data_IF_430158694718
#
_entry.id   IF_430158694718
#
_cell.length_a   1.000
_cell.length_b   1.000
_cell.length_c   1.000
_cell.angle_alpha   90.00
_cell.angle_beta   90.00
_cell.angle_gamma   90.00
#
_symmetry.space_group_name_H-M   'P 1'
#
loop_
_entity.id
_entity.type
_entity.pdbx_description
1 polymer ?
#
# COMPACT_ATOMS: atom_id res chain seq x y z
N UNK A 1 -5.20 33.15 0.99
CA UNK A 1 -5.35 31.53 1.15
C UNK A 1 -4.06 30.33 1.88
N UNK A 2 -4.87 29.93 2.55
CA UNK A 2 -3.89 29.00 3.30
C UNK A 2 -3.08 27.80 2.35
N UNK A 3 -1.45 27.82 2.57
CA UNK A 3 -0.76 26.79 2.16
C UNK A 3 -0.36 25.74 2.82
N UNK A 4 -0.82 24.59 2.03
CA UNK A 4 -0.23 23.01 2.52
C UNK A 4 0.23 22.90 1.83
N UNK A 5 1.68 21.92 2.12
CA UNK A 5 2.14 21.06 1.38
C UNK A 5 1.99 19.39 1.96
N UNK A 6 1.73 18.46 1.31
CA UNK A 6 1.58 17.82 1.22
C UNK A 6 2.99 16.42 0.78
N UNK A 7 3.56 15.51 1.63
CA UNK A 7 4.52 15.07 0.96
C UNK A 7 4.10 13.23 1.28
N UNK A 8 4.10 13.02 -0.33
CA UNK A 8 3.71 11.32 -0.61
C UNK A 8 2.40 11.54 -1.13
N UNK A 9 2.18 10.91 -2.51
CA UNK A 9 0.89 10.81 -3.07
C UNK A 9 0.55 9.29 -2.51
N UNK A 10 1.32 8.46 -2.24
CA UNK A 10 0.17 7.15 -1.62
C UNK A 10 -0.89 7.32 -0.91
N UNK A 11 -1.80 6.25 -0.84
CA UNK A 11 -3.04 5.95 0.03
C UNK A 11 -3.57 7.10 1.15
N UNK A 12 -2.18 7.25 2.12
CA UNK A 12 -2.64 8.59 3.10
C UNK A 12 -2.77 9.89 2.82
N UNK A 13 -1.50 10.19 1.76
CA UNK A 13 -2.30 11.37 0.98
C UNK A 13 -3.14 11.58 0.49
N UNK A 14 -3.85 10.48 -0.59
CA UNK A 14 -5.22 10.52 -1.16
C UNK A 14 -6.31 10.77 -0.04
N UNK A 15 -6.48 10.08 0.83
CA UNK A 15 -6.93 10.19 1.60
C UNK A 15 -7.23 11.27 2.54
N UNK A 16 -5.96 12.06 2.43
CA UNK A 16 -6.19 13.86 3.17
C UNK A 16 -6.79 14.66 1.95
N UNK A 17 -6.25 14.23 0.58
CA UNK A 17 -7.29 15.17 -0.32
C UNK A 17 -8.24 15.22 -0.47
N UNK A 18 -9.07 13.60 0.02
CA UNK A 18 -10.26 13.15 0.13
C UNK A 18 -11.03 14.10 1.31
N UNK A 19 -10.28 14.03 2.08
CA UNK A 19 -11.21 14.65 3.29
C UNK A 19 -10.97 16.61 3.19
N UNK A 20 -10.15 16.86 2.72
CA UNK A 20 -9.99 18.50 2.25
C UNK A 20 -11.05 18.58 1.19
N UNK A 21 -12.11 17.99 0.06
CA UNK A 21 -12.76 18.09 -0.63
C UNK A 21 -14.41 18.73 0.85
N UNK A 22 -14.01 18.08 1.95
CA UNK A 22 -15.29 18.73 2.64
C UNK A 22 -15.53 20.04 3.37
N UNK A 23 -13.99 20.72 3.45
CA UNK A 23 -13.58 22.26 3.75
C UNK A 23 -14.16 23.01 2.89
N UNK A 24 -14.68 23.88 3.37
CA UNK A 24 -15.26 24.95 3.17
C UNK A 24 -14.13 26.13 2.53
N UNK A 25 -13.34 26.09 3.98
CA UNK A 25 -11.93 26.94 3.51
C UNK A 25 -11.41 26.25 2.27
N UNK A 26 -10.96 27.06 1.32
CA UNK A 26 -9.97 27.27 -0.01
C UNK A 26 -8.27 26.97 0.76
N UNK A 27 -7.67 26.44 -0.07
CA UNK A 27 -5.68 25.95 0.34
C UNK A 27 -5.28 26.18 -1.06
N UNK A 28 -4.21 26.13 -0.97
CA UNK A 28 -2.96 26.28 -2.04
C UNK A 28 -2.52 24.84 -0.99
N UNK A 29 -2.62 23.58 -1.91
CA UNK A 29 -1.98 22.62 -2.55
C UNK A 29 -1.25 22.14 -2.98
N UNK A 30 0.45 21.83 -2.35
CA UNK A 30 1.16 21.41 -3.21
C UNK A 30 1.28 19.72 -2.90
N UNK A 31 1.15 19.00 -3.95
CA UNK A 31 1.63 17.28 -3.35
C UNK A 31 2.89 17.16 -4.18
N UNK A 32 3.79 16.70 -3.54
CA UNK A 32 5.22 16.46 -3.37
C UNK A 32 5.31 14.70 -3.62
N UNK A 33 5.95 14.25 -4.92
CA UNK A 33 6.44 13.01 -4.97
C UNK A 33 7.60 12.48 -5.20
N UNK A 34 8.30 11.79 -4.68
CA UNK A 34 9.79 11.42 -5.66
C UNK A 34 9.53 10.67 -6.53
N UNK A 35 7.61 9.84 -6.79
CA UNK A 35 8.12 8.87 -8.00
C UNK A 35 7.12 9.88 -9.46
N UNK A 36 7.78 9.54 -10.26
CA UNK A 36 7.14 10.01 -11.58
C UNK A 36 5.82 9.49 -11.66
N UNK A 37 4.74 8.57 -11.39
CA UNK A 37 3.56 8.13 -11.13
C UNK A 37 2.97 8.54 -9.87
N UNK A 38 2.25 9.25 -9.37
CA UNK A 38 1.41 9.39 -8.11
C UNK A 38 0.41 8.17 -8.13
N UNK A 39 0.16 8.20 -6.62
CA UNK A 39 -1.61 7.22 -6.35
C UNK A 39 -1.04 6.31 -5.87
N UNK A 40 0.01 6.09 -6.58
CA UNK A 40 0.17 4.24 -6.16
C UNK A 40 0.52 3.81 -5.06
N UNK A 41 1.27 5.27 -4.37
CA UNK A 41 2.41 4.89 -3.56
C UNK A 41 3.08 3.68 -3.32
N UNK A 42 4.19 3.35 -2.57
CA UNK A 42 5.69 2.52 -2.70
C UNK A 42 5.11 0.94 -2.72
N UNK A 43 3.99 0.49 -1.85
CA UNK A 43 3.79 -0.82 -1.84
C UNK A 43 2.78 -1.02 -2.78
N UNK A 44 1.93 -0.42 -3.70
CA UNK A 44 1.39 -1.07 -4.76
C UNK A 44 1.79 -0.67 -6.52
N UNK A 45 2.81 -0.20 -6.45
CA UNK A 45 3.91 0.17 -7.69
C UNK A 45 4.03 -1.25 -8.31
N UNK A 46 4.17 -1.54 -10.14
CA UNK A 46 4.61 -2.12 -10.62
C UNK A 46 6.14 -2.76 -10.84
N UNK A 47 7.06 -1.55 -9.51
CA UNK A 47 8.41 -1.40 -9.85
C UNK A 47 8.79 -2.56 -8.85
N UNK A 48 7.44 -2.53 -7.64
CA UNK A 48 8.33 -3.85 -6.52
C UNK A 48 7.15 -5.05 -6.57
N UNK A 49 6.25 -4.97 -7.14
CA UNK A 49 5.70 -6.24 -7.15
C UNK A 49 5.13 -6.42 -8.81
N UNK A 50 4.88 -7.97 -8.88
CA UNK A 50 4.30 -8.84 -10.42
C UNK A 50 2.70 -8.27 -9.87
N UNK A 51 1.81 -9.40 -11.10
CA UNK A 51 0.76 -9.31 -11.24
C UNK A 51 -0.17 -10.53 -10.50
N UNK A 52 0.54 -11.17 -10.10
CA UNK A 52 0.29 -12.28 -9.27
C UNK A 52 0.06 -12.15 -7.55
N UNK A 53 0.89 -10.93 -7.50
CA UNK A 53 1.15 -10.34 -5.66
C UNK A 53 -0.15 -10.31 -5.30
N UNK A 54 -1.17 -10.25 -4.31
CA UNK A 54 -2.17 -10.19 -4.41
C UNK A 54 -1.86 -9.04 -2.84
N UNK A 55 -3.27 -7.97 -2.92
CA UNK A 55 -2.94 -6.98 -2.10
C UNK A 55 -3.58 -8.11 -0.68
N UNK A 56 -2.98 -7.68 0.97
CA UNK A 56 -3.43 -8.91 2.01
C UNK A 56 -4.62 -8.08 2.47
N UNK A 57 -5.30 -7.24 1.75
CA UNK A 57 -6.21 -6.60 2.49
C UNK A 57 -7.61 -6.75 1.17
N UNK A 58 -8.89 -7.38 1.77
CA UNK A 58 -9.89 -7.58 0.90
C UNK A 58 -10.83 -6.24 0.17
N UNK A 59 -11.32 -5.94 -0.20
CA UNK A 59 -12.09 -5.22 -1.13
C UNK A 59 -12.94 -4.35 -0.22
N UNK A 60 -13.81 -4.79 0.37
CA UNK A 60 -14.48 -4.64 1.78
C UNK A 60 -13.95 -3.98 2.87
N UNK A 61 -12.88 -4.25 3.13
CA UNK A 61 -12.03 -3.74 4.23
C UNK A 61 -10.73 -2.17 3.52
N UNK A 62 -10.75 -1.87 2.13
CA UNK A 62 -10.52 -0.67 1.80
C UNK A 62 -11.53 0.63 2.18
N UNK A 63 -10.92 1.62 2.75
CA UNK A 63 -12.31 2.58 2.92
C UNK A 63 -12.56 3.26 1.46
N UNK A 64 -13.48 3.56 1.72
CA UNK A 64 -13.72 4.24 0.43
C UNK A 64 -13.52 5.45 0.19
N UNK A 65 -12.98 5.35 -1.32
CA UNK A 65 -12.47 7.32 -2.00
C UNK A 65 -14.17 7.51 -2.34
N UNK A 66 -13.94 7.83 -3.43
CA UNK A 66 -15.52 8.32 -4.50
C UNK A 66 -15.89 6.80 -4.37
N UNK A 67 -15.89 5.97 -4.79
CA UNK A 67 -16.13 4.93 -5.23
C UNK A 67 -15.58 3.30 -4.95
N UNK A 68 -16.04 2.33 -4.08
CA UNK A 68 -15.55 1.29 -3.70
C UNK A 68 -14.51 0.34 -4.60
N UNK A 69 -13.50 -0.22 -3.93
CA UNK A 69 -12.54 -1.07 -4.80
C UNK A 69 -13.03 -1.93 -5.79
N UNK A 70 -14.19 -2.91 -5.52
CA UNK A 70 -14.89 -3.79 -5.86
C UNK A 70 -16.02 -3.08 -7.12
N UNK A 71 -16.55 -1.93 -6.70
CA UNK A 71 -17.20 -0.86 -7.53
C UNK A 71 -16.50 -0.57 -9.02
N UNK A 72 -15.10 -0.21 -8.61
CA UNK A 72 -14.19 0.25 -9.77
C UNK A 72 -13.98 -0.94 -10.57
N UNK A 73 -13.39 -1.97 -10.11
CA UNK A 73 -12.96 -3.46 -10.86
C UNK A 73 -13.87 -3.76 -11.54
N UNK A 74 -15.03 -3.75 -11.29
CA UNK A 74 -16.33 -3.88 -11.93
C UNK A 74 -16.52 -2.83 -13.25
N UNK A 75 -15.91 -2.06 -12.99
CA UNK A 75 -15.86 -1.05 -14.35
C UNK A 75 -14.88 -1.13 -15.13
N UNK A 76 -13.92 -2.06 -15.18
CA UNK A 76 -12.77 -2.37 -16.05
C UNK A 76 -13.29 -3.32 -16.77
N UNK A 77 -12.72 -3.06 -18.22
CA UNK A 77 -13.03 -3.94 -19.28
C UNK A 77 -12.45 -5.71 -19.32
N UNK A 78 -12.79 -6.81 -19.33
CA UNK A 78 -12.75 -7.81 -19.78
C UNK A 78 -11.67 -8.05 -20.30
N UNK A 79 -11.15 -7.55 -20.98
CA UNK A 79 -9.28 -7.15 -21.37
C UNK A 79 -8.67 -7.07 -20.21
N UNK A 80 -9.02 -5.86 -19.56
CA UNK A 80 -8.03 -5.55 -18.50
C UNK A 80 -7.98 -6.52 -17.64
N UNK A 81 -9.09 -7.25 -17.39
CA UNK A 81 -9.35 -8.54 -16.11
C UNK A 81 -8.53 -9.51 -16.41
N UNK A 82 -8.87 -9.89 -17.67
CA UNK A 82 -7.79 -10.82 -17.86
C UNK A 82 -5.98 -10.88 -17.96
N UNK A 83 -5.78 -9.71 -18.43
CA UNK A 83 -4.52 -9.31 -17.99
C UNK A 83 -3.94 -9.71 -16.80
N UNK A 84 -4.96 -9.63 -15.40
CA UNK A 84 -4.60 -9.99 -14.32
C UNK A 84 -5.00 -11.39 -13.87
N UNK A 85 -5.88 -12.23 -14.87
CA UNK A 85 -6.18 -13.62 -14.80
C UNK A 85 -7.06 -13.52 -14.13
N UNK A 86 -8.08 -12.26 -14.03
CA UNK A 86 -9.65 -12.12 -13.35
C UNK A 86 -10.32 -12.57 -14.44
N UNK A 87 -11.79 -12.57 -14.23
CA UNK A 87 -12.78 -12.91 -14.50
C UNK A 87 -13.98 -12.10 -13.46
N UNK A 88 -14.72 -11.16 -14.56
CA UNK A 88 -15.37 -9.90 -14.19
C UNK A 88 -16.33 -10.37 -13.00
N UNK A 89 -17.20 -11.99 -13.47
CA UNK A 89 -18.12 -12.85 -12.87
C UNK A 89 -17.11 -13.15 -11.34
N UNK A 90 -16.25 -12.92 -11.06
CA UNK A 90 -15.92 -13.36 -9.55
C UNK A 90 -15.31 -12.37 -8.67
N UNK A 91 -15.38 -10.86 -9.27
CA UNK A 91 -15.03 -10.26 -8.29
C UNK A 91 -16.27 -9.65 -7.32
N UNK A 92 -16.14 -9.72 -6.25
CA UNK A 92 -16.75 -9.66 -5.09
C UNK A 92 -15.83 -9.04 -3.73
N UNK A 93 -17.00 -8.48 -3.09
CA UNK A 93 -15.96 -7.83 -1.87
C UNK A 93 -15.17 -8.21 -0.59
N UNK A 94 -15.17 -9.43 -0.66
CA UNK A 94 -14.34 -10.27 -0.03
C UNK A 94 -12.90 -10.86 -1.04
N UNK A 95 -12.95 -10.98 -1.92
CA UNK A 95 -11.71 -10.56 -3.06
C UNK A 95 -10.63 -10.48 -2.54
N UNK A 96 -9.31 -11.03 -2.76
CA UNK A 96 -8.06 -10.25 -2.71
C UNK A 96 -7.90 -10.02 -4.04
N UNK A 97 -6.81 -9.33 -4.41
CA UNK A 97 -7.16 -9.04 -5.97
C UNK A 97 -5.48 -8.57 -5.94
N UNK A 98 -4.55 -8.30 -7.07
CA UNK A 98 -3.41 -7.64 -7.46
C UNK A 98 -2.99 -6.31 -6.96
N UNK A 99 -2.20 -6.81 -6.55
CA UNK A 99 -1.18 -5.40 -5.66
C UNK A 99 -1.57 -4.18 -6.55
N UNK A 100 -0.92 -4.38 -7.56
CA UNK A 100 -0.32 -3.32 -8.51
C UNK A 100 -2.31 -3.12 -9.50
N UNK A 101 -2.92 -3.77 -9.46
CA UNK A 101 -4.40 -3.27 -9.75
C UNK A 101 -5.06 -2.43 -8.54
N UNK A 102 -4.61 -2.71 -7.38
CA UNK A 102 -5.16 -1.65 -6.44
C UNK A 102 -4.55 -0.42 -6.23
N UNK A 103 -3.03 -0.82 -6.84
CA UNK A 103 -1.94 0.82 -6.99
C UNK A 103 -3.02 1.39 -8.37
N UNK A 104 -3.51 1.12 -9.26
CA UNK A 104 -4.38 1.58 -10.35
C UNK A 104 -5.41 2.14 -9.81
N UNK A 105 -6.31 1.11 -8.65
CA UNK A 105 -7.60 1.98 -8.39
C UNK A 105 -7.16 3.37 -7.52
N UNK A 106 -5.99 3.23 -6.77
CA UNK A 106 -5.75 4.28 -6.20
C UNK A 106 -5.14 6.13 -6.94
N UNK A 107 -4.56 5.57 -8.05
CA UNK A 107 -4.50 6.47 -9.13
C UNK A 107 -5.15 7.10 -9.57
N UNK A 108 -6.41 6.10 -9.78
CA UNK A 108 -7.66 6.67 -11.08
C UNK A 108 -8.52 7.55 -9.80
N UNK A 109 -8.55 7.10 -8.63
CA UNK A 109 -9.48 7.96 -7.22
C UNK A 109 -8.72 9.31 -7.34
N UNK A 110 -7.20 9.32 -6.92
CA UNK A 110 -6.33 10.59 -7.04
C UNK A 110 -6.97 11.14 -8.13
N UNK A 111 -6.37 11.28 -9.25
CA UNK A 111 -6.99 11.91 -10.51
C UNK A 111 -8.42 12.63 -10.47
N UNK A 112 -9.28 11.63 -10.17
CA UNK A 112 -10.70 12.25 -9.70
C UNK A 112 -10.89 13.12 -8.71
N UNK A 113 -9.99 12.92 -7.35
CA UNK A 113 -10.03 13.55 -6.27
C UNK A 113 -9.30 15.23 -6.86
N UNK A 114 -8.46 15.20 -7.49
CA UNK A 114 -7.44 16.82 -7.80
C UNK A 114 -8.69 17.39 -8.13
N UNK A 115 -9.67 16.61 -9.48
CA UNK A 115 -10.49 16.83 -10.49
C UNK A 115 -11.51 18.22 -9.71
N UNK A 116 -11.69 17.15 -8.47
CA UNK A 116 -13.02 17.63 -7.75
C UNK A 116 -12.13 18.89 -7.12
N UNK A 117 -11.29 18.60 -6.01
CA UNK A 117 -10.83 19.54 -5.16
C UNK A 117 -10.48 21.03 -6.16
N UNK A 118 -10.33 21.18 -7.41
CA UNK A 118 -10.01 22.20 -8.17
C UNK A 118 -11.26 23.47 -8.53
N UNK A 119 -12.31 21.63 -8.78
CA UNK A 119 -13.70 22.77 -8.85
C UNK A 119 -14.27 22.96 -7.72
N UNK A 120 -14.04 22.66 -6.88
CA UNK A 120 -14.04 23.68 -5.45
C UNK A 120 -13.62 24.71 -4.93
N UNK A 121 -12.62 25.28 -6.11
CA UNK A 121 -11.52 26.30 -6.01
C UNK A 121 -10.60 25.70 -4.97
N UNK A 122 -9.83 24.84 -4.53
CA UNK A 122 -8.20 24.64 -4.40
C UNK A 122 -7.33 24.97 -5.23
N UNK A 123 -6.75 25.62 -5.17
CA UNK A 123 -5.03 25.44 -6.32
C UNK A 123 -4.36 24.18 -5.49
N UNK A 124 -4.24 23.59 -6.85
CA UNK A 124 -3.37 22.07 -6.24
C UNK A 124 -2.03 22.76 -7.26
N UNK A 125 -0.86 22.11 -6.98
CA UNK A 125 0.21 22.32 -7.20
C UNK A 125 0.84 20.82 -7.88
N UNK A 126 1.04 20.27 -8.51
CA UNK A 126 2.01 18.88 -8.31
C UNK A 126 3.35 19.44 -9.17
N UNK A 127 4.41 18.34 -7.73
CA UNK A 127 5.54 18.50 -7.72
C UNK A 127 5.82 17.01 -7.89
N UNK A 128 5.75 15.83 -8.76
CA UNK A 128 6.26 14.65 -8.68
C UNK A 128 7.88 14.56 -9.68
N UNK A 129 8.71 13.46 -8.79
CA UNK A 129 9.66 13.42 -9.58
C UNK A 129 10.97 14.03 -8.49
N UNK A 130 9.99 14.65 -7.08
CA UNK A 130 10.47 16.18 -6.25
C UNK A 130 10.26 15.03 -4.75
N UNK A 131 12.19 15.26 -4.15
CA UNK A 131 12.45 14.55 -2.48
C UNK A 131 12.54 16.00 -2.15
N UNK A 132 11.48 15.89 -1.14
CA UNK A 132 11.70 17.02 -0.02
C UNK A 132 12.85 16.12 1.11
N UNK A 133 13.68 16.82 1.07
CA UNK A 133 15.11 16.27 2.26
C UNK A 133 15.05 17.08 3.54
N UNK A 134 14.64 17.76 3.96
CA UNK A 134 13.98 18.49 5.47
C UNK A 134 12.72 19.60 5.19
N UNK A 135 12.77 19.67 6.65
CA UNK A 135 10.62 20.27 7.34
C UNK A 135 11.58 20.88 8.23
N UNK A 136 12.02 22.26 8.18
CA UNK A 136 12.33 23.08 9.03
C UNK A 136 11.34 24.04 9.79
N UNK A 137 10.56 24.26 10.78
CA UNK A 137 9.18 25.07 11.11
C UNK A 137 10.25 25.92 12.09
N UNK A 138 9.95 27.38 10.59
CA UNK A 138 11.30 28.51 10.99
C UNK A 138 9.69 29.91 10.93
N UNK A 139 10.12 30.49 11.51
CA UNK A 139 9.42 32.26 11.55
C UNK A 139 7.85 31.97 11.07
N UNK A 140 7.06 30.66 12.10
CA UNK A 140 5.58 30.50 12.42
C UNK A 140 5.52 29.68 10.54
N UNK A 141 6.23 28.95 9.28
CA UNK A 141 5.60 28.70 8.29
C UNK A 141 6.55 27.26 8.63
N UNK A 142 6.51 26.70 7.65
CA UNK A 142 6.99 25.05 7.46
C UNK A 142 7.87 25.41 6.28
N UNK A 143 9.97 25.42 6.33
CA UNK A 143 10.28 25.73 5.43
C UNK A 143 10.69 24.01 4.84
N UNK A 144 10.55 23.45 3.28
CA UNK A 144 10.59 22.78 2.77
C UNK A 144 11.86 22.92 1.96
N UNK A 145 13.05 22.06 2.22
CA UNK A 145 14.31 21.97 1.50
C UNK A 145 14.02 20.78 0.07
N UNK A 146 13.57 21.43 -1.08
CA UNK A 146 12.73 20.44 -2.21
C UNK A 146 13.92 20.12 -3.01
N UNK A 147 14.22 19.01 -3.41
CA UNK A 147 15.29 18.65 -4.45
C UNK A 147 14.32 18.03 -5.58
N UNK A 148 14.77 18.28 -7.31
CA UNK A 148 14.29 17.25 -8.11
C UNK A 148 15.56 16.74 -8.87
N UNK A 149 15.48 15.71 -9.50
CA UNK A 149 16.62 15.20 -10.77
C UNK A 149 16.60 16.34 -11.61
N UNK A 150 15.60 17.04 -11.81
CA UNK A 150 15.37 18.02 -13.15
C UNK A 150 15.97 20.05 -12.41
N UNK A 151 15.64 20.16 -11.46
CA UNK A 151 15.31 21.27 -10.80
C UNK A 151 16.47 21.57 -9.78
N UNK A 152 17.12 22.86 -9.99
CA UNK A 152 18.21 23.51 -8.80
C UNK A 152 17.16 23.04 -7.43
N UNK A 153 17.92 22.68 -6.51
CA UNK A 153 17.69 22.60 -5.29
C UNK A 153 16.64 23.85 -4.86
N UNK A 154 15.33 23.97 -4.50
CA UNK A 154 14.40 25.03 -3.93
C UNK A 154 14.30 24.96 -2.62
N UNK A 155 14.24 26.17 -1.81
CA UNK A 155 13.47 26.42 -0.78
C UNK A 155 12.07 26.79 -0.87
N UNK A 156 10.66 26.01 -0.33
CA UNK A 156 9.69 26.81 -0.42
C UNK A 156 8.99 26.72 0.81
N UNK A 157 8.06 27.76 1.02
CA UNK A 157 7.75 27.82 2.35
C UNK A 157 6.03 27.50 2.35
N UNK A 158 5.12 26.80 3.40
CA UNK A 158 4.10 26.48 3.82
C UNK A 158 3.66 26.96 5.20
N UNK A 159 2.07 26.93 5.12
CA UNK A 159 1.88 27.09 6.51
C UNK A 159 1.79 25.89 7.74
N UNK A 160 1.04 25.23 6.54
CA UNK A 160 0.99 23.51 7.32
C UNK A 160 1.89 22.66 5.86
N UNK A 161 2.14 20.91 6.69
CA UNK A 161 2.69 20.52 6.20
C UNK A 161 2.10 18.84 6.70
N UNK A 162 2.00 17.64 5.51
CA UNK A 162 1.17 16.70 5.57
C UNK A 162 2.15 15.70 5.63
N UNK A 163 3.02 14.85 6.53
CA UNK A 163 3.86 13.97 5.76
C UNK A 163 3.46 12.83 5.63
N UNK A 164 2.74 12.27 4.70
CA UNK A 164 2.50 10.87 4.20
C UNK A 164 3.34 10.65 3.30
N UNK A 165 4.76 9.96 3.84
CA UNK A 165 6.01 9.59 3.24
C UNK A 165 5.96 7.84 3.66
N UNK A 166 5.23 7.25 3.71
CA UNK A 166 4.98 6.12 4.55
C UNK A 166 6.28 5.87 4.98
N UNK A 167 6.43 4.30 5.45
CA UNK A 167 7.75 3.83 6.21
C UNK A 167 8.96 3.82 5.33
N UNK A 168 9.61 4.37 5.97
CA UNK A 168 11.42 3.93 5.38
C UNK A 168 11.58 2.58 6.17
N UNK A 169 12.38 1.58 4.78
CA UNK A 169 13.29 0.68 5.79
C UNK A 169 14.79 0.77 5.20
N UNK A 170 15.65 0.34 5.86
CA UNK A 170 16.75 0.44 5.93
C UNK A 170 17.08 -0.57 4.28
N UNK A 171 18.25 0.17 4.03
CA UNK A 171 18.37 -0.77 2.60
C UNK A 171 18.85 -2.09 2.76
N UNK A 172 17.91 -3.30 2.84
CA UNK A 172 18.85 -4.53 3.22
C UNK A 172 20.04 -4.85 2.18
N UNK A 173 21.59 -5.03 2.69
CA UNK A 173 22.44 -5.90 2.21
C UNK A 173 22.40 -7.18 1.74
N UNK A 174 22.46 -7.53 0.36
CA UNK A 174 22.47 -9.23 0.08
C UNK A 174 24.11 -9.52 0.16
N UNK A 175 24.63 -10.95 0.58
CA UNK A 175 25.59 -11.33 0.94
C UNK A 175 25.86 -12.62 0.53
N UNK A 176 26.65 -12.46 -1.15
CA UNK A 176 26.78 -13.94 -1.11
C UNK A 176 25.22 -14.61 -1.89
N UNK A 177 24.54 -15.30 -1.30
CA UNK A 177 23.47 -16.35 -1.88
C UNK A 177 22.28 -15.70 -0.43
N UNK A 178 22.82 -14.99 0.29
CA UNK A 178 21.83 -14.75 1.47
C UNK A 178 20.86 -13.13 0.74
N UNK A 179 19.84 -13.45 0.48
CA UNK A 179 19.38 -11.99 0.20
C UNK A 179 18.86 -11.42 1.17
N UNK A 180 18.94 -10.86 1.86
CA UNK A 180 18.80 -9.88 2.79
C UNK A 180 17.11 -9.36 2.88
N UNK A 181 16.69 -9.02 1.48
CA UNK A 181 15.07 -8.40 1.49
C UNK A 181 14.54 -8.98 0.20
N UNK A 182 13.43 -9.60 0.08
CA UNK A 182 12.64 -10.27 -1.07
C UNK A 182 12.31 -9.11 -2.24
N UNK A 183 12.77 -7.97 -1.83
CA UNK A 183 12.52 -6.78 -3.00
C UNK A 183 13.31 -6.23 -3.65
N UNK A 184 13.66 -5.28 -4.61
CA UNK A 184 11.87 -5.93 -5.52
C UNK A 184 11.67 -7.00 -5.84
N UNK A 185 10.43 -7.49 -5.94
CA UNK A 185 10.29 -8.87 -6.46
C UNK A 185 10.79 -9.19 -7.82
N UNK A 186 11.28 -8.40 -8.81
CA UNK A 186 12.37 -8.97 -9.84
C UNK A 186 13.41 -9.42 -9.44
N UNK A 187 14.14 -9.41 -8.20
CA UNK A 187 14.96 -9.91 -7.74
C UNK A 187 15.18 -11.34 -7.62
N UNK A 188 13.49 -12.53 -7.33
CA UNK A 188 13.24 -13.85 -7.18
C UNK A 188 13.27 -14.15 -8.51
N UNK A 189 13.32 -13.78 -9.93
CA UNK A 189 12.94 -13.93 -10.65
C UNK A 189 14.28 -14.70 -11.60
N UNK A 190 15.30 -14.29 -10.73
CA UNK A 190 16.87 -15.22 -11.13
C UNK A 190 16.72 -16.45 -10.20
N UNK A 191 15.73 -16.53 -9.75
CA UNK A 191 15.91 -18.12 -8.66
C UNK A 191 15.14 -19.33 -9.34
N UNK A 192 15.60 -20.22 -9.82
CA UNK A 192 15.39 -21.18 -10.52
C UNK A 192 16.12 -22.69 -10.01
N UNK A 193 15.35 -23.55 -10.19
CA UNK A 193 15.64 -24.96 -10.07
C UNK A 193 16.46 -24.84 -9.13
N UNK A 194 16.52 -24.98 -8.12
CA UNK A 194 17.02 -24.44 -6.93
C UNK A 194 16.61 -24.96 -5.47
N UNK A 195 17.57 -25.21 -4.62
CA UNK A 195 17.27 -25.37 -3.10
C UNK A 195 17.04 -24.07 -2.31
N UNK A 196 16.09 -23.70 -2.10
CA UNK A 196 15.41 -22.00 -1.45
C UNK A 196 14.97 -22.34 -0.01
N UNK A 197 15.70 -21.61 1.08
CA UNK A 197 15.59 -21.27 2.18
C UNK A 197 14.72 -19.61 2.14
N UNK A 198 13.60 -20.00 2.83
CA UNK A 198 13.07 -18.56 3.29
C UNK A 198 12.48 -18.74 4.58
N UNK A 199 13.54 -17.22 5.34
CA UNK A 199 13.57 -17.17 7.02
C UNK A 199 12.28 -16.25 7.04
N UNK A 200 11.42 -16.64 7.48
CA UNK A 200 9.70 -16.26 7.78
C UNK A 200 8.55 -16.99 7.36
N UNK A 201 7.51 -16.61 8.09
CA UNK A 201 6.11 -17.08 7.50
C UNK A 201 5.19 -15.95 7.34
N UNK A 202 5.48 -14.78 7.79
CA UNK A 202 4.56 -13.41 7.12
C UNK A 202 4.75 -13.43 6.04
N UNK A 203 3.45 -12.24 5.59
CA UNK A 203 3.23 -11.93 4.26
C UNK A 203 4.12 -12.11 3.23
N UNK A 204 5.19 -11.25 3.47
CA UNK A 204 6.59 -10.90 2.51
C UNK A 204 7.43 -12.23 2.39
N UNK A 205 7.19 -13.33 3.07
CA UNK A 205 7.56 -15.10 3.19
C UNK A 205 6.55 -15.14 2.15
N UNK A 206 5.76 -15.40 1.93
CA UNK A 206 4.31 -16.19 1.04
C UNK A 206 4.66 -15.38 0.12
N UNK A 207 4.64 -13.72 -0.44
CA UNK A 207 4.68 -13.56 -1.43
C UNK A 207 6.31 -13.92 -1.97
N UNK A 208 7.31 -13.92 -0.95
CA UNK A 208 9.21 -14.79 -1.87
C UNK A 208 8.24 -15.64 -2.46
N UNK A 209 7.87 -16.93 -1.91
CA UNK A 209 7.43 -18.42 -2.05
C UNK A 209 6.89 -18.38 -3.37
N UNK A 210 5.59 -17.64 -3.29
CA UNK A 210 4.91 -17.84 -4.64
C UNK A 210 5.43 -16.87 -5.82
N UNK A 211 6.22 -16.45 -5.92
CA UNK A 211 7.56 -15.35 -6.53
C UNK A 211 7.82 -16.68 -7.10
N UNK A 212 9.05 -17.41 -6.54
CA UNK A 212 9.84 -18.73 -6.91
C UNK A 212 8.94 -19.35 -6.94
N UNK A 213 7.99 -19.90 -6.76
CA UNK A 213 7.21 -21.10 -7.44
C UNK A 213 6.57 -20.73 -9.05
N UNK A 214 5.94 -19.81 -9.22
CA UNK A 214 5.96 -19.02 -10.46
C UNK A 214 6.95 -18.98 -11.57
N UNK A 215 8.06 -18.47 -10.92
CA UNK A 215 9.51 -18.68 -12.07
C UNK A 215 9.70 -20.18 -12.31
N UNK A 216 9.19 -21.04 -11.80
CA UNK A 216 9.49 -22.56 -11.48
C UNK A 216 8.56 -23.21 -12.13
N UNK A 217 7.14 -23.21 -11.77
CA UNK A 217 6.09 -24.13 -12.75
C UNK A 217 4.72 -23.01 -12.53
N UNK A 218 3.69 -24.07 -12.85
CA UNK A 218 2.19 -22.78 -12.51
C UNK A 218 1.47 -23.44 -11.53
N UNK A 219 0.88 -22.53 -11.10
CA UNK A 219 -0.51 -23.20 -10.13
C UNK A 219 -1.82 -23.16 -11.47
N UNK A 220 -2.93 -24.13 -11.33
CA UNK A 220 -3.95 -24.54 -12.57
C UNK A 220 -4.93 -24.96 -11.36
N UNK A 221 -6.22 -24.18 -11.61
CA UNK A 221 -7.07 -24.60 -11.24
C UNK A 221 -8.34 -25.19 -11.89
N UNK A 222 -8.48 -26.91 -11.68
CA UNK A 222 -9.38 -27.41 -12.18
C UNK A 222 -10.42 -26.94 -12.14
N UNK A 223 -11.57 -28.29 -12.73
CA UNK A 223 -12.77 -27.43 -13.10
C UNK A 223 -13.75 -27.61 -12.18
N UNK A 224 -13.28 -28.49 -10.98
CA UNK A 224 -13.75 -28.10 -9.31
C UNK A 224 -13.28 -27.15 -8.40
N UNK A 225 -12.43 -26.36 -8.79
CA UNK A 225 -11.92 -25.79 -8.07
C UNK A 225 -10.64 -26.00 -7.27
N UNK A 226 -10.57 -26.91 -7.72
CA UNK A 226 -9.06 -27.35 -6.87
C UNK A 226 -7.38 -26.76 -7.61
N UNK A 227 -6.81 -26.15 -6.32
CA UNK A 227 -5.64 -26.11 -6.91
C UNK A 227 -4.73 -26.72 -7.00
N UNK A 228 -3.51 -26.77 -8.20
CA UNK A 228 -2.51 -27.66 -8.63
C UNK A 228 -1.52 -27.35 -8.98
N UNK A 229 -0.41 -27.48 -8.08
CA UNK A 229 1.22 -26.36 -8.84
C UNK A 229 1.82 -28.06 -9.67
N UNK A 230 2.03 -27.35 -10.67
CA UNK A 230 2.68 -27.89 -11.90
C UNK A 230 3.96 -27.49 -12.18
N UNK A 231 5.26 -28.01 -12.05
CA UNK A 231 6.37 -27.68 -12.31
C UNK A 231 6.56 -28.03 -14.03
N UNK A 232 7.40 -26.73 -14.18
CA UNK A 232 8.36 -26.61 -15.58
C UNK A 232 8.65 -27.50 -15.39
N UNK A 233 8.90 -28.17 -17.40
CA UNK A 233 9.55 -28.66 -17.88
C UNK A 233 11.32 -28.69 -17.37
N UNK A 234 12.03 -29.79 -16.98
CA UNK A 234 13.77 -29.54 -16.36
C UNK A 234 13.52 -28.68 -15.17
N UNK A 235 12.48 -28.73 -14.50
CA UNK A 235 12.50 -28.08 -13.04
C UNK A 235 12.71 -29.70 -11.67
N UNK A 236 13.64 -29.77 -12.00
CA UNK A 236 14.01 -31.07 -10.60
C UNK A 236 14.75 -31.58 -9.63
N UNK A 237 15.10 -29.88 -9.36
CA UNK A 237 16.07 -29.75 -8.18
C UNK A 237 15.35 -28.47 -7.29
N UNK A 238 14.41 -28.00 -7.90
CA UNK A 238 13.48 -27.16 -6.69
C UNK A 238 12.84 -27.90 -5.72
N UNK A 239 13.23 -26.95 -4.49
CA UNK A 239 12.94 -27.42 -3.19
C UNK A 239 12.77 -26.24 -1.88
N UNK A 240 11.59 -25.61 -1.98
CA UNK A 240 11.92 -24.29 -1.51
C UNK A 240 11.38 -24.85 0.33
N UNK A 241 11.97 -24.33 1.40
CA UNK A 241 11.78 -24.32 2.68
C UNK A 241 11.37 -23.20 3.32
N UNK A 242 10.28 -22.96 3.69
CA UNK A 242 9.90 -21.40 4.95
C UNK A 242 10.49 -21.95 5.98
N UNK A 243 10.51 -21.12 7.22
CA UNK A 243 11.26 -21.46 8.63
C UNK A 243 10.14 -20.48 9.11
N UNK A 244 9.99 -21.17 10.42
CA UNK A 244 9.26 -20.22 11.33
C UNK A 244 9.91 -20.66 12.46
N UNK A 245 9.94 -19.45 13.56
CA UNK A 245 10.52 -20.13 15.16
C UNK A 245 9.46 -20.84 15.53
N UNK A 246 8.29 -21.08 15.12
CA UNK A 246 6.86 -21.56 15.64
C UNK A 246 6.78 -23.22 14.73
N UNK A 247 6.90 -23.35 13.61
CA UNK A 247 7.04 -23.79 12.86
C UNK A 247 5.53 -23.46 12.14
N UNK A 248 4.81 -22.16 12.37
CA UNK A 248 3.05 -21.86 11.76
C UNK A 248 3.38 -21.14 10.57
N UNK A 249 2.21 -21.27 9.86
CA UNK A 249 1.86 -20.16 9.02
C UNK A 249 0.89 -19.44 9.47
N UNK A 250 0.75 -18.16 8.68
CA UNK A 250 -0.09 -17.08 10.25
C UNK A 250 -1.64 -17.45 8.95
N UNK A 251 -2.52 -17.52 9.53
CA UNK A 251 -3.87 -17.39 8.72
C UNK A 251 -3.77 -16.44 7.67
N UNK A 252 -4.21 -16.93 6.60
CA UNK A 252 -4.19 -15.85 5.24
C UNK A 252 -5.24 -14.76 5.25
N UNK A 253 -6.42 -14.80 6.18
CA UNK A 253 -7.32 -13.92 6.38
C UNK A 253 -7.36 -14.02 7.76
N UNK A 254 -8.31 -13.30 8.04
CA UNK A 254 -9.27 -13.61 9.55
C UNK A 254 -11.00 -12.53 8.94
N UNK A 255 -11.70 -14.00 9.28
CA UNK A 255 -13.24 -14.10 9.02
C UNK A 255 -13.40 -12.93 10.17
N UNK A 256 -14.32 -11.71 10.09
CA UNK A 256 -14.39 -11.19 10.66
C UNK A 256 -16.14 -10.39 10.20
N UNK A 257 -17.30 -10.18 10.72
CA UNK A 257 -18.89 -9.66 10.15
C UNK A 257 -18.27 -8.33 10.05
N UNK A 258 -18.95 -8.00 8.58
CA UNK A 258 -18.90 -6.49 8.42
C UNK A 258 -20.00 -5.90 8.37
N UNK A 259 -20.60 -4.94 8.70
CA UNK A 259 -19.89 -4.13 9.86
C UNK A 259 -19.36 -4.63 10.20
N UNK A 260 -18.23 -4.67 11.50
CA UNK A 260 -17.35 -4.73 12.47
C UNK A 260 -18.77 -5.00 13.57
N UNK A 261 -18.48 -6.10 14.58
CA UNK A 261 -19.32 -6.40 15.42
C UNK A 261 -18.97 -4.89 16.56
N UNK A 262 -19.43 -4.19 17.72
CA UNK A 262 -19.25 -3.00 18.77
C UNK A 262 -18.00 -3.76 19.22
N UNK A 263 -16.36 -3.08 19.57
CA UNK A 263 -15.90 -3.46 20.72
C UNK A 263 -16.18 -3.61 21.76
N UNK A 264 -16.43 -4.51 22.54
CA UNK A 264 -16.61 -4.56 24.37
C UNK A 264 -15.58 -4.02 24.94
N UNK A 265 -14.13 -4.03 24.66
CA UNK A 265 -12.78 -3.70 25.70
C UNK A 265 -12.53 -2.00 24.93
N UNK A 266 -12.79 -1.68 23.62
CA UNK A 266 -12.10 -0.48 23.43
C UNK A 266 -13.48 0.12 22.78
N UNK A 267 -14.23 0.64 23.52
CA UNK A 267 -15.54 1.74 22.92
C UNK A 267 -14.92 2.89 23.10
N UNK A 268 -16.14 3.88 22.36
CA UNK A 268 -15.92 5.51 22.42
C UNK A 268 -16.10 5.74 23.38
N UNK A 269 -16.65 5.43 24.25
CA UNK A 269 -16.65 5.82 26.00
C UNK A 269 -15.81 6.02 26.95
N UNK A 270 -15.08 4.69 27.06
CA UNK A 270 -13.91 3.79 27.89
C UNK A 270 -12.60 4.95 27.14
N UNK A 271 -12.69 5.31 25.61
CA UNK A 271 -11.44 5.98 25.55
C UNK A 271 -11.72 7.51 25.54
N UNK A 272 -13.02 7.83 25.65
CA UNK A 272 -13.32 9.60 25.83
C UNK A 272 -13.19 9.39 27.64
N UNK A 273 -13.28 8.48 27.87
CA UNK A 273 -13.08 8.78 29.58
C UNK A 273 -11.29 8.73 30.02
N UNK A 274 -10.40 7.70 29.21
CA UNK A 274 -9.05 7.96 28.89
C UNK A 274 -8.37 9.27 28.41
N UNK A 275 -8.88 9.93 27.80
CA UNK A 275 -8.98 11.19 27.31
C UNK A 275 -9.42 11.95 28.51
N UNK A 276 -10.13 12.02 28.84
CA UNK A 276 -10.63 12.87 30.43
C UNK A 276 -9.51 12.75 31.71
N UNK A 277 -9.31 12.01 31.73
CA UNK A 277 -8.61 11.55 32.81
C UNK A 277 -7.34 10.85 33.01
N UNK A 278 -6.56 10.79 31.99
CA UNK A 278 -5.24 10.23 31.66
C UNK A 278 -4.22 11.36 30.73
N UNK A 279 -3.71 12.22 31.77
CA UNK A 279 -2.63 13.51 31.17
C UNK A 279 -1.40 12.97 30.56
N UNK A 280 -0.99 11.64 30.79
CA UNK A 280 0.55 10.96 30.15
C UNK A 280 -0.10 9.55 29.08
N UNK A 281 0.68 8.73 28.40
CA UNK A 281 0.61 7.37 28.22
C UNK A 281 -0.55 6.97 27.83
N UNK A 282 -1.54 7.98 27.25
CA UNK A 282 -3.16 7.20 27.10
C UNK A 282 -3.31 5.58 25.84
N UNK A 283 -2.16 5.55 25.80
CA UNK A 283 -1.78 4.15 24.63
C UNK A 283 -1.58 2.77 25.55
N UNK A 284 -0.89 3.25 26.42
CA UNK A 284 0.12 2.12 27.62
C UNK A 284 -0.82 1.64 28.05
N UNK A 285 -1.65 2.88 28.76
CA UNK A 285 -2.84 2.66 29.88
C UNK A 285 -4.77 2.15 28.90
N UNK A 286 -4.33 1.99 28.04
CA UNK A 286 -5.67 1.66 27.29
C UNK A 286 -5.57 -0.02 26.43
N UNK A 287 -3.79 -0.68 26.31
CA UNK A 287 -3.23 -1.68 26.12
C UNK A 287 -3.67 -2.60 27.23
N UNK A 288 -2.82 -2.15 28.08
CA UNK A 288 -2.69 -2.97 29.06
C UNK A 288 -3.52 -3.33 30.56
N UNK A 289 -4.19 -2.55 30.10
CA UNK A 289 -5.92 -2.69 31.25
C UNK A 289 -6.58 -4.35 31.27
N UNK A 290 -6.02 -5.16 30.58
CA UNK A 290 -6.21 -6.93 30.93
C UNK A 290 -5.19 -7.80 31.12
#
# INVERSE_FOLDING_TARGET
MQSVAVIGSGPTGIYFLKAMLESEIKFNIALFDQAAALGTGMPYTTNLNSKQMLANIASIEIPILLESYCTWLQKLSDYQLENYELNKGNIAERGFYPRTLLGKYFQDQLIEIIKLLIAKGHKINIQNNSFVRNVDYLNGKFELRVHSYNFIKQILTYDHVVMATGHYYDKAIDSGNLMASPWPYKKLNKIRNCKVGILGTSLSAIDAFVAVAHNNGSFIENETGELAYNLNPNVSQLDITMMSRKGILPEADFFCPLPYEPLEIFTEELVQNFIDHCQSDLLDETVDYH
#
